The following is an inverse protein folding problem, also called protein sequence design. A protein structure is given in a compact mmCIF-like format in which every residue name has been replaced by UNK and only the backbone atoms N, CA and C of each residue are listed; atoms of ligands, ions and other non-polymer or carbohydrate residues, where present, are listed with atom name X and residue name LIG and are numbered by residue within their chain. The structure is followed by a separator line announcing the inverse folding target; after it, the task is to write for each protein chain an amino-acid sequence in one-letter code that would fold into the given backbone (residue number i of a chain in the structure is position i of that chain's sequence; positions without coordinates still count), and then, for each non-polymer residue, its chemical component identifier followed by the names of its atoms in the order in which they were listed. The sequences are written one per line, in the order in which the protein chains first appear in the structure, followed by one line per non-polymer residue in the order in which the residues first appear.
data_IF_755299207584
#
_entry.id   IF_755299207584
#
_cell.length_a   1.000
_cell.length_b   1.000
_cell.length_c   1.000
_cell.angle_alpha   90.00
_cell.angle_beta   90.00
_cell.angle_gamma   90.00
#
_symmetry.space_group_name_H-M   'P 1'
#
loop_
_entity.id
_entity.type
_entity.pdbx_description
1 polymer ?
#
# COMPACT_ATOMS: atom_id res chain seq x y z
N UNK A 1 -18.54 -11.58 -34.59
CA UNK A 1 -19.14 -13.07 -34.98
C UNK A 1 -18.51 -13.92 -34.58
N UNK A 2 -18.39 -14.64 -33.73
CA UNK A 2 -18.02 -15.81 -32.96
C UNK A 2 -18.83 -17.23 -33.71
N UNK A 3 -18.42 -17.87 -34.24
CA UNK A 3 -18.56 -19.27 -35.21
C UNK A 3 -18.91 -20.37 -33.89
N UNK A 4 -19.98 -21.22 -34.04
CA UNK A 4 -20.14 -21.92 -33.06
C UNK A 4 -19.15 -23.41 -33.97
N UNK A 5 -18.48 -23.88 -33.04
CA UNK A 5 -18.42 -25.49 -33.28
C UNK A 5 -18.39 -26.55 -32.91
N UNK A 6 -19.28 -27.02 -33.18
CA UNK A 6 -20.31 -28.73 -33.06
C UNK A 6 -21.54 -28.39 -32.74
N UNK A 7 -22.25 -27.65 -33.07
CA UNK A 7 -23.53 -27.68 -33.51
C UNK A 7 -24.53 -27.08 -32.13
N UNK A 8 -23.70 -26.62 -30.71
CA UNK A 8 -23.98 -25.10 -30.12
C UNK A 8 -25.05 -24.39 -30.64
N UNK A 9 -25.54 -23.62 -30.39
CA UNK A 9 -25.92 -22.08 -30.66
C UNK A 9 -25.57 -21.65 -29.81
N UNK A 10 -24.28 -20.71 -30.25
CA UNK A 10 -23.80 -19.89 -29.59
C UNK A 10 -24.64 -18.07 -29.59
N UNK A 11 -25.02 -17.68 -28.81
CA UNK A 11 -25.70 -16.61 -28.48
C UNK A 11 -24.83 -15.54 -29.74
N UNK A 12 -25.25 -14.60 -30.64
CA UNK A 12 -24.46 -13.45 -31.34
C UNK A 12 -24.57 -12.33 -30.49
N UNK A 13 -23.88 -12.24 -30.16
CA UNK A 13 -23.52 -10.56 -29.41
C UNK A 13 -23.55 -9.81 -30.37
N UNK A 14 -23.77 -8.95 -30.98
CA UNK A 14 -23.67 -7.96 -31.71
C UNK A 14 -23.56 -6.65 -30.68
N UNK A 15 -22.17 -6.16 -30.67
CA UNK A 15 -21.73 -4.72 -30.16
C UNK A 15 -20.41 -4.63 -30.73
N UNK A 16 -19.80 -3.04 -30.45
CA UNK A 16 -19.03 -2.57 -30.51
C UNK A 16 -17.65 -2.78 -29.54
N UNK A 17 -16.69 -3.53 -29.73
CA UNK A 17 -16.31 -3.67 -28.73
C UNK A 17 -15.00 -2.44 -28.26
N UNK A 18 -14.76 -1.55 -28.21
CA UNK A 18 -14.04 -0.61 -27.51
C UNK A 18 -13.00 -1.07 -26.81
N UNK A 19 -11.56 -1.60 -28.20
CA UNK A 19 -10.58 -1.54 -27.02
C UNK A 19 -9.79 0.15 -26.86
N UNK A 20 -9.58 0.16 -25.44
CA UNK A 20 -9.23 1.06 -24.84
C UNK A 20 -7.55 0.81 -24.86
N UNK A 21 -7.02 2.34 -25.54
CA UNK A 21 -5.30 1.85 -24.74
C UNK A 21 -4.75 1.57 -23.71
N UNK A 22 -3.81 0.98 -22.93
CA UNK A 22 -3.30 0.84 -21.97
C UNK A 22 -3.34 1.96 -21.29
N UNK A 23 -3.21 2.21 -20.55
CA UNK A 23 -3.13 3.91 -19.75
C UNK A 23 -1.62 3.70 -19.38
N UNK A 24 -0.71 4.95 -19.57
CA UNK A 24 0.73 4.45 -19.14
C UNK A 24 0.80 5.57 -18.08
N UNK A 25 1.57 5.00 -16.99
CA UNK A 25 1.70 5.07 -15.82
C UNK A 25 2.91 6.11 -15.68
N UNK A 26 3.20 7.48 -15.74
CA UNK A 26 4.47 8.29 -15.64
C UNK A 26 4.97 8.21 -14.19
N UNK A 27 5.97 7.55 -13.74
CA UNK A 27 6.15 7.34 -12.39
C UNK A 27 7.16 9.07 -12.03
N UNK A 28 6.38 10.03 -10.83
CA UNK A 28 6.69 11.23 -10.57
C UNK A 28 7.41 11.12 -9.39
N UNK A 29 7.19 9.88 -8.31
CA UNK A 29 8.18 10.05 -7.11
C UNK A 29 8.33 8.26 -6.94
N UNK A 30 9.64 7.39 -6.67
CA UNK A 30 9.68 6.26 -5.82
C UNK A 30 10.40 6.01 -4.49
N UNK A 31 9.99 5.95 -3.18
CA UNK A 31 10.08 5.92 -1.84
C UNK A 31 10.29 4.47 -1.70
N UNK A 32 11.77 3.25 -2.02
CA UNK A 32 12.00 1.89 -1.58
C UNK A 32 12.25 1.91 -0.13
N UNK A 33 12.32 3.09 0.79
CA UNK A 33 12.48 2.89 1.96
C UNK A 33 14.06 1.91 2.09
N UNK A 34 14.51 1.64 1.66
CA UNK A 34 15.37 0.36 1.26
C UNK A 34 17.15 0.81 2.16
N UNK A 35 16.89 2.16 3.01
CA UNK A 35 18.34 2.93 3.72
C UNK A 35 18.12 2.02 4.98
N UNK A 36 19.87 1.55 5.13
CA UNK A 36 20.03 1.16 6.39
C UNK A 36 20.59 2.23 7.22
N UNK A 37 20.64 3.16 7.21
CA UNK A 37 21.32 4.46 7.80
C UNK A 37 21.15 5.82 7.49
N UNK A 38 21.16 6.63 8.61
CA UNK A 38 21.20 7.97 8.31
C UNK A 38 19.57 8.47 8.59
N UNK A 39 19.22 9.86 8.02
CA UNK A 39 18.44 10.76 8.30
C UNK A 39 17.52 10.81 7.14
N UNK A 40 17.82 10.59 5.62
CA UNK A 40 17.10 11.23 4.31
C UNK A 40 16.13 9.93 3.71
N UNK A 41 15.53 9.62 2.74
CA UNK A 41 14.96 8.56 1.88
C UNK A 41 15.40 9.27 0.52
N UNK A 42 15.78 8.38 -0.10
CA UNK A 42 16.34 9.06 -1.90
C UNK A 42 14.38 8.70 -2.84
N UNK A 43 14.29 9.52 -3.23
CA UNK A 43 13.23 9.56 -4.27
C UNK A 43 14.19 8.93 -5.57
N UNK A 44 14.16 7.55 -6.01
CA UNK A 44 15.09 7.09 -6.82
C UNK A 44 14.31 7.47 -7.76
N UNK A 45 13.70 7.87 -8.76
CA UNK A 45 13.08 8.19 -9.68
C UNK A 45 13.93 9.50 -10.33
N UNK A 46 14.52 10.70 -9.26
CA UNK A 46 15.13 11.86 -9.55
C UNK A 46 16.75 11.45 -8.70
N UNK A 47 16.52 10.68 -8.00
CA UNK A 47 18.29 10.42 -7.32
C UNK A 47 18.21 11.57 -6.05
N UNK A 48 17.34 12.42 -5.61
CA UNK A 48 16.92 13.17 -4.52
C UNK A 48 17.01 12.39 -3.15
N UNK A 49 17.62 12.72 -2.07
CA UNK A 49 17.62 12.62 -1.12
C UNK A 49 16.59 13.60 -0.01
N UNK A 50 15.82 13.24 0.55
CA UNK A 50 14.37 14.10 1.20
C UNK A 50 14.23 13.23 2.64
N UNK A 51 13.93 14.85 3.18
CA UNK A 51 14.84 14.82 5.10
C UNK A 51 13.78 13.82 5.40
N UNK A 52 14.20 13.17 6.35
CA UNK A 52 13.43 12.56 7.31
C UNK A 52 13.81 13.47 9.09
N UNK A 53 13.06 13.79 9.44
CA UNK A 53 13.01 14.88 10.48
C UNK A 53 12.62 14.72 12.12
N UNK A 54 13.16 12.90 11.96
CA UNK A 54 13.84 12.39 13.26
C UNK A 54 14.58 11.42 13.11
N UNK A 55 14.87 10.85 14.41
CA UNK A 55 15.92 9.64 13.99
C UNK A 55 15.21 8.35 13.36
N UNK A 56 14.95 7.96 12.12
CA UNK A 56 14.74 7.00 11.65
C UNK A 56 15.31 5.19 12.07
N UNK A 57 14.06 4.83 12.57
CA UNK A 57 14.76 3.22 12.43
C UNK A 57 14.30 2.93 11.08
N UNK A 58 15.15 1.94 10.42
CA UNK A 58 14.74 1.13 8.96
C UNK A 58 14.89 -0.30 9.57
N UNK A 59 13.70 -0.66 9.23
CA UNK A 59 13.14 -2.34 9.56
C UNK A 59 12.75 -3.16 8.21
N UNK A 60 12.64 -4.38 8.44
CA UNK A 60 12.79 -5.34 7.43
C UNK A 60 11.28 -5.00 6.60
N UNK A 61 11.24 -4.60 5.56
CA UNK A 61 9.97 -4.41 4.99
C UNK A 61 9.45 -5.21 4.08
N UNK A 62 7.97 -5.09 2.98
CA UNK A 62 8.03 -5.91 1.99
C UNK A 62 9.03 -6.20 1.21
N UNK A 63 9.87 -5.32 0.83
CA UNK A 63 11.08 -5.43 -0.11
C UNK A 63 12.32 -4.79 0.74
N UNK A 64 13.45 -5.97 0.83
CA UNK A 64 14.33 -4.99 1.98
C UNK A 64 14.48 -4.48 3.08
N UNK A 65 14.20 -3.08 3.40
CA UNK A 65 13.96 -2.13 4.26
C UNK A 65 12.74 -1.44 4.13
N UNK A 66 12.26 -0.79 5.35
CA UNK A 66 10.53 0.03 5.39
C UNK A 66 11.46 1.46 6.70
N UNK A 67 10.88 2.32 6.62
CA UNK A 67 10.86 3.53 7.30
C UNK A 67 9.87 3.12 8.73
N UNK A 68 10.42 3.14 9.79
CA UNK A 68 9.83 2.82 10.68
C UNK A 68 8.95 4.30 11.42
N UNK A 69 7.85 4.73 11.57
CA UNK A 69 7.15 5.80 11.97
C UNK A 69 7.07 5.38 13.64
N UNK A 70 8.04 5.82 14.31
CA UNK A 70 7.40 5.46 15.87
C UNK A 70 6.49 6.39 16.43
N UNK A 71 5.91 5.95 17.56
CA UNK A 71 5.05 6.41 18.40
C UNK A 71 5.12 8.34 18.59
N UNK A 72 6.41 8.66 18.92
CA UNK A 72 7.13 9.65 18.94
C UNK A 72 8.29 10.16 18.21
N UNK A 73 8.85 11.37 18.59
CA UNK A 73 7.98 12.60 18.36
C UNK A 73 6.87 12.80 17.65
N UNK A 74 5.83 13.67 17.66
CA UNK A 74 4.35 13.49 17.94
C UNK A 74 4.66 14.52 16.27
N UNK A 75 5.54 14.97 15.76
CA UNK A 75 5.80 15.89 14.47
C UNK A 75 6.56 15.09 13.70
N UNK A 76 6.80 13.92 13.89
CA UNK A 76 7.46 13.03 12.87
C UNK A 76 7.04 13.16 11.42
N UNK A 77 8.05 12.16 10.69
CA UNK A 77 7.56 12.79 9.42
C UNK A 77 8.73 12.44 8.52
N UNK A 78 8.48 12.16 7.03
CA UNK A 78 9.53 12.46 6.13
C UNK A 78 8.87 13.64 4.93
N UNK A 79 9.48 14.41 4.33
CA UNK A 79 9.66 15.39 3.81
C UNK A 79 9.74 15.56 2.46
N UNK A 80 8.85 15.71 1.46
CA UNK A 80 9.55 15.88 -0.03
C UNK A 80 9.61 17.26 0.15
N UNK A 81 10.40 17.98 -0.58
CA UNK A 81 10.01 19.57 -0.80
C UNK A 81 9.58 19.31 -2.31
N UNK A 82 8.71 20.94 -2.49
CA UNK A 82 7.70 20.97 -3.62
C UNK A 82 8.19 20.90 -4.34
N UNK A 83 8.23 20.18 -5.58
CA UNK A 83 8.88 20.62 -6.95
C UNK A 83 7.71 20.32 -7.84
N UNK A 84 7.99 20.80 -9.50
CA UNK A 84 7.02 20.84 -10.35
C UNK A 84 6.29 19.80 -10.53
N UNK A 85 7.04 18.82 -10.71
CA UNK A 85 6.70 17.45 -11.06
C UNK A 85 5.41 16.64 -9.97
N UNK A 86 5.55 17.17 -8.86
CA UNK A 86 4.30 16.94 -7.92
C UNK A 86 3.39 17.82 -8.05
N UNK A 87 2.93 18.82 -8.75
CA UNK A 87 2.14 19.84 -9.76
C UNK A 87 1.16 18.96 -10.36
N UNK A 88 0.01 17.96 -9.74
CA UNK A 88 -0.79 17.27 -10.53
C UNK A 88 -1.98 17.91 -10.18
N UNK A 89 -2.36 19.06 -10.71
CA UNK A 89 -3.13 19.88 -11.22
C UNK A 89 -5.12 19.13 -11.41
N UNK A 90 -5.03 19.11 -12.39
CA UNK A 90 -6.37 18.63 -13.37
C UNK A 90 -6.42 16.98 -13.36
N UNK A 91 -4.89 16.54 -13.44
CA UNK A 91 -4.48 15.45 -13.77
C UNK A 91 -4.79 13.63 -12.96
N UNK A 92 -5.01 12.77 -14.01
CA UNK A 92 -5.35 11.75 -13.49
C UNK A 92 -4.07 11.59 -12.54
N UNK A 93 -3.84 10.98 -11.68
CA UNK A 93 -3.07 10.48 -10.59
C UNK A 93 -2.83 9.19 -9.54
N UNK A 94 -2.32 8.31 -9.57
CA UNK A 94 -2.34 7.67 -8.67
C UNK A 94 -0.94 7.47 -7.30
N UNK A 95 -1.55 7.21 -6.61
CA UNK A 95 0.11 7.11 -5.19
C UNK A 95 -0.55 5.57 -4.47
N UNK A 96 0.72 4.61 -4.37
CA UNK A 96 0.31 3.61 -3.99
C UNK A 96 1.54 3.59 -2.79
N UNK A 97 1.20 2.76 -2.10
CA UNK A 97 2.16 2.69 -0.49
C UNK A 97 1.56 0.82 0.13
N UNK A 98 2.85 0.62 0.79
CA UNK A 98 2.89 -0.54 1.65
C UNK A 98 3.00 0.10 2.98
N UNK A 99 1.92 -0.30 4.00
CA UNK A 99 1.59 0.12 5.52
C UNK A 99 1.67 -1.27 6.54
N UNK A 100 2.15 -1.06 7.47
CA UNK A 100 2.23 -2.32 8.99
C UNK A 100 1.69 -1.01 10.10
N UNK A 101 0.70 -1.66 10.44
CA UNK A 101 0.46 -0.68 11.68
C UNK A 101 -0.85 -1.57 12.60
N UNK A 102 -0.57 -1.92 13.94
CA UNK A 102 -1.27 -2.41 14.94
C UNK A 102 -2.60 -1.67 15.32
N UNK A 103 -2.67 -0.65 14.80
CA UNK A 103 -3.83 0.31 14.53
C UNK A 103 -3.38 0.88 16.20
N UNK A 104 -4.60 2.11 16.54
CA UNK A 104 -5.03 2.82 17.66
C UNK A 104 -6.53 3.07 17.75
N UNK A 105 -6.71 3.49 19.06
CA UNK A 105 -8.18 4.03 18.98
C UNK A 105 -8.13 5.90 19.02
N UNK A 106 -8.93 6.17 18.71
CA UNK A 106 -9.16 7.40 18.62
C UNK A 106 -8.34 8.69 18.25
N UNK A 107 -7.49 8.05 17.31
CA UNK A 107 -6.55 9.08 16.64
C UNK A 107 -7.03 9.36 15.09
N UNK A 108 -6.44 10.12 14.85
CA UNK A 108 -6.39 11.05 13.62
C UNK A 108 -4.89 10.82 12.59
N UNK A 109 -4.38 9.63 11.79
CA UNK A 109 -3.26 9.72 10.83
C UNK A 109 -3.55 9.37 9.83
N UNK A 110 -2.51 10.73 9.34
CA UNK A 110 -2.29 10.57 8.17
C UNK A 110 -1.28 9.62 7.70
N UNK A 111 -1.31 8.55 6.34
CA UNK A 111 0.10 8.09 6.00
C UNK A 111 0.90 8.99 4.80
N UNK A 112 -0.03 9.69 4.17
CA UNK A 112 0.70 11.03 3.52
C UNK A 112 -0.08 11.72 3.37
N UNK A 113 0.08 13.31 3.00
CA UNK A 113 -0.39 14.88 2.94
C UNK A 113 0.27 15.27 1.95
N UNK A 114 -0.41 15.99 1.11
CA UNK A 114 0.65 17.13 0.25
C UNK A 114 -0.73 18.75 0.46
N UNK A 115 0.15 19.75 0.26
CA UNK A 115 -1.08 20.90 0.59
C UNK A 115 -1.02 21.43 1.39
N UNK A 116 -2.20 22.54 1.46
CA UNK A 116 -2.33 23.54 2.24
C UNK A 116 -4.09 23.28 2.85
N UNK A 117 -3.73 23.40 4.28
CA UNK A 117 -5.29 23.58 5.43
C UNK A 117 -5.61 24.96 5.44
N UNK A 118 -5.81 25.55 4.53
CA UNK A 118 -6.21 26.98 4.95
C UNK A 118 -7.72 26.89 4.81
N UNK A 119 -8.30 27.20 6.27
CA UNK A 119 -9.72 26.60 6.09
C UNK A 119 -10.56 28.16 5.61
N UNK A 120 -11.36 27.81 4.95
CA UNK A 120 -11.91 28.99 3.97
C UNK A 120 -13.46 29.27 4.69
N UNK A 121 -13.39 29.90 5.86
CA UNK A 121 -14.58 29.99 6.46
C UNK A 121 -16.42 30.30 5.70
N UNK A 122 -15.99 30.73 4.61
CA UNK A 122 -17.07 31.13 3.39
C UNK A 122 -17.59 29.25 2.85
N UNK A 123 -16.83 28.94 2.18
CA UNK A 123 -17.35 27.53 1.62
C UNK A 123 -17.11 26.24 2.39
N UNK A 124 -16.01 26.38 3.55
CA UNK A 124 -16.08 25.01 4.42
C UNK A 124 -15.01 24.76 3.61
N UNK A 125 -14.22 24.73 2.78
CA UNK A 125 -12.81 24.59 2.13
C UNK A 125 -11.99 24.90 2.71
N UNK A 126 -10.82 23.95 2.58
CA UNK A 126 -9.68 23.91 3.77
C UNK A 126 -8.50 23.95 2.91
N UNK A 127 -8.38 24.99 1.99
CA UNK A 127 -7.22 24.56 1.26
C UNK A 127 -6.98 23.92 -0.19
N UNK A 128 -5.72 23.84 -1.13
CA UNK A 128 -5.85 22.73 -1.74
C UNK A 128 -4.74 21.65 -1.30
N UNK A 129 -5.24 20.35 -1.08
CA UNK A 129 -4.17 19.73 -0.77
C UNK A 129 -4.94 18.25 -1.44
N UNK A 130 -4.35 16.99 -1.01
CA UNK A 130 -4.66 15.73 -1.36
C UNK A 130 -4.10 14.24 -0.45
N UNK A 131 -4.52 13.58 0.56
CA UNK A 131 -3.94 12.81 1.28
C UNK A 131 -4.62 11.79 1.85
N UNK A 132 -4.15 10.68 2.46
CA UNK A 132 -4.89 9.11 2.73
C UNK A 132 -4.48 9.54 3.97
N UNK A 133 -5.76 9.54 4.96
CA UNK A 133 -5.81 10.11 6.45
C UNK A 133 -6.72 8.17 6.95
N UNK A 134 -6.39 7.89 8.01
CA UNK A 134 -6.71 6.86 8.89
C UNK A 134 -8.02 7.78 10.08
N UNK A 135 -9.18 7.51 9.70
CA UNK A 135 -9.72 8.06 10.71
C UNK A 135 -11.17 7.15 10.88
N UNK A 136 -11.01 7.57 12.22
CA UNK A 136 -12.76 6.69 12.55
C UNK A 136 -13.00 5.67 11.94
N UNK A 137 -11.95 4.66 12.18
CA UNK A 137 -11.92 2.94 11.67
C UNK A 137 -11.70 3.03 9.86
N UNK A 138 -12.09 4.10 9.42
CA UNK A 138 -12.01 4.07 7.65
C UNK A 138 -10.31 4.63 7.58
N UNK A 139 -9.87 4.08 6.48
CA UNK A 139 -8.91 4.73 5.37
C UNK A 139 -9.90 5.54 4.48
N UNK A 140 -9.60 7.46 4.58
CA UNK A 140 -10.25 8.04 3.91
C UNK A 140 -8.56 8.59 2.87
N UNK A 141 -9.53 8.41 1.24
CA UNK A 141 -8.67 9.85 0.76
C UNK A 141 -9.23 10.63 0.07
N UNK A 142 -9.07 11.65 0.32
CA UNK A 142 -9.36 12.60 0.20
C UNK A 142 -8.48 14.15 -0.86
N UNK A 143 -9.10 14.44 -1.57
CA UNK A 143 -8.84 15.71 -2.12
C UNK A 143 -9.56 17.41 -1.89
N UNK A 144 -9.20 18.08 -2.04
CA UNK A 144 -9.87 19.27 -1.93
C UNK A 144 -8.73 20.27 -2.83
N UNK A 145 -9.47 21.14 -3.88
CA UNK A 145 -9.59 22.56 -4.47
C UNK A 145 -9.30 23.61 -4.45
N UNK A 146 -9.51 24.37 -2.43
CA UNK A 146 -10.42 25.20 -2.08
C UNK A 146 -11.95 25.52 -2.70
N UNK A 147 -12.34 25.31 -3.14
CA UNK A 147 -13.82 25.20 -3.91
C UNK A 147 -14.58 23.98 -3.47
N UNK A 148 -14.49 22.81 -3.35
CA UNK A 148 -15.11 21.65 -3.46
C UNK A 148 -13.94 20.37 -2.69
N UNK A 149 -14.41 19.56 -1.80
CA UNK A 149 -14.09 18.35 -1.45
C UNK A 149 -14.72 16.82 -2.06
N UNK A 150 -13.70 16.46 -1.93
CA UNK A 150 -14.19 14.65 -2.52
C UNK A 150 -13.50 13.64 -1.24
N UNK A 151 -14.33 13.17 -1.04
CA UNK A 151 -13.86 11.94 -0.04
C UNK A 151 -13.95 10.57 -0.14
N UNK A 152 -13.10 9.60 -0.12
CA UNK A 152 -13.74 8.38 -0.06
C UNK A 152 -13.15 7.27 0.93
N UNK A 153 -14.35 7.29 1.89
CA UNK A 153 -14.27 6.55 3.04
C UNK A 153 -14.22 4.89 2.61
N UNK A 154 -13.13 4.23 2.95
CA UNK A 154 -13.28 2.72 3.10
C UNK A 154 -13.22 2.16 4.67
N UNK A 155 -13.77 1.04 5.13
CA UNK A 155 -13.73 0.87 6.54
C UNK A 155 -12.40 -0.02 6.69
N UNK A 156 -11.88 0.28 7.39
CA UNK A 156 -10.21 -0.43 7.24
C UNK A 156 -9.69 -0.94 8.90
N UNK A 157 -10.43 -0.97 9.74
CA UNK A 157 -10.19 -1.55 11.04
C UNK A 157 -9.33 -2.81 10.76
N UNK A 158 -9.60 -3.54 10.03
CA UNK A 158 -8.95 -5.64 9.96
C UNK A 158 -7.89 -5.31 9.00
N UNK A 159 -7.30 -3.83 8.69
CA UNK A 159 -5.86 -3.78 8.16
C UNK A 159 -4.87 -3.17 8.60
N UNK A 160 -5.07 -2.83 10.15
CA UNK A 160 -4.67 -2.28 11.04
C UNK A 160 -4.17 -3.26 12.04
N UNK A 161 -3.51 -4.31 11.68
CA UNK A 161 -3.42 -5.88 12.35
C UNK A 161 -2.45 -6.18 12.82
N UNK A 162 -1.16 -5.04 12.29
CA UNK A 162 0.13 -5.65 12.36
C UNK A 162 1.07 -5.76 10.90
N UNK A 163 0.18 -6.83 9.87
CA UNK A 163 0.45 -7.30 8.89
C UNK A 163 0.89 -6.13 8.24
N UNK A 164 1.78 -6.29 6.83
CA UNK A 164 1.91 -5.80 6.06
C UNK A 164 0.29 -5.42 4.86
N UNK A 165 0.08 -3.88 4.49
CA UNK A 165 -0.98 -3.85 3.86
C UNK A 165 -0.62 -3.26 2.29
N UNK A 166 -1.30 -3.61 1.29
CA UNK A 166 -0.79 -2.44 -0.05
C UNK A 166 -2.61 -1.84 -0.14
N UNK A 167 -1.95 -0.30 -0.06
CA UNK A 167 -3.40 0.66 -0.91
C UNK A 167 -2.59 1.12 -1.87
N UNK A 168 -3.78 1.33 -2.27
CA UNK A 168 -3.58 2.35 -4.07
C UNK A 168 -4.80 3.47 -3.89
N UNK A 169 -4.52 4.83 -4.07
CA UNK A 169 -5.33 5.45 -4.38
C UNK A 169 -5.19 6.28 -5.51
N UNK A 170 -6.43 6.73 -6.17
CA UNK A 170 -6.39 6.61 -7.74
C UNK A 170 -7.44 7.89 -8.16
N UNK A 171 -7.21 9.07 -8.73
CA UNK A 171 -7.61 10.01 -9.22
C UNK A 171 -8.20 9.89 -10.71
N UNK A 172 -9.22 9.04 -11.10
CA UNK A 172 -9.35 9.09 -12.73
C UNK A 172 -10.39 9.95 -13.15
N UNK A 173 -9.69 11.21 -13.81
CA UNK A 173 -10.34 12.35 -14.24
C UNK A 173 -11.47 11.91 -15.69
N UNK A 174 -11.28 10.53 -16.38
CA UNK A 174 -12.30 10.03 -17.49
C UNK A 174 -13.73 9.55 -16.66
N UNK A 175 -13.87 8.98 -15.33
CA UNK A 175 -14.68 8.52 -14.91
C UNK A 175 -15.04 9.66 -14.04
N UNK A 176 -14.46 11.04 -13.80
CA UNK A 176 -14.43 11.44 -12.47
C UNK A 176 -14.88 10.78 -10.92
N UNK A 177 -13.93 9.77 -10.58
CA UNK A 177 -14.08 9.37 -9.65
C UNK A 177 -12.42 8.96 -9.00
N UNK A 178 -12.75 9.54 -7.39
CA UNK A 178 -11.96 8.83 -6.74
C UNK A 178 -12.30 7.17 -6.74
N UNK A 179 -10.58 6.54 -6.24
CA UNK A 179 -11.17 5.26 -6.06
C UNK A 179 -10.15 4.30 -5.44
N UNK A 180 -10.25 3.57 -4.92
CA UNK A 180 -8.97 3.04 -3.49
C UNK A 180 -9.33 1.40 -3.84
N UNK A 181 -7.79 0.50 -3.75
CA UNK A 181 -7.66 -0.58 -3.92
C UNK A 181 -6.90 -0.79 -2.81
N UNK A 182 -7.26 -2.35 -2.20
CA UNK A 182 -6.34 -2.54 -0.94
C UNK A 182 -5.75 -4.01 -1.31
N UNK A 183 -4.84 -4.34 -0.82
CA UNK A 183 -4.28 -5.64 -1.11
C UNK A 183 -4.72 -5.92 -2.54
N UNK A 184 -4.42 -5.03 -3.43
CA UNK A 184 -5.30 -5.64 -5.02
C UNK A 184 -6.74 -5.75 -5.10
N UNK A 185 -7.45 -4.88 -4.58
CA UNK A 185 -8.64 -5.72 -4.55
C UNK A 185 -9.43 -3.70 -4.34
N UNK A 186 -10.46 -4.04 -5.29
CA UNK A 186 -11.40 -2.40 -5.41
C UNK A 186 -11.91 -2.93 -3.81
N UNK A 187 -11.74 -1.57 -3.43
CA UNK A 187 -12.57 -1.45 -2.20
C UNK A 187 -14.27 -0.57 -2.36
N UNK A 188 -14.14 0.43 -3.44
CA UNK A 188 -14.56 1.45 -3.21
C UNK A 188 -14.16 2.47 -4.99
N UNK A 189 -15.36 3.42 -4.62
CA UNK A 189 -15.33 4.86 -5.60
C UNK A 189 -16.32 6.15 -5.18
N UNK A 190 -15.99 6.82 -5.49
CA UNK A 190 -16.98 8.69 -5.22
C UNK A 190 -16.83 8.98 -5.80
N UNK A 191 -17.78 10.14 -6.53
CA UNK A 191 -17.90 11.17 -7.59
C UNK A 191 -16.43 12.20 -6.87
N UNK A 192 -15.57 12.57 -7.81
CA UNK A 192 -14.67 13.78 -8.16
C UNK A 192 -15.48 14.55 -8.06
N UNK A 193 -15.51 15.58 -7.19
CA UNK A 193 -16.03 17.43 -7.66
C UNK A 193 -15.00 18.35 -7.99
N UNK A 194 -13.97 17.66 -7.50
CA UNK A 194 -13.10 18.90 -7.49
C UNK A 194 -12.08 19.29 -8.98
N UNK A 195 -11.69 20.50 -8.81
CA UNK A 195 -10.46 21.09 -10.12
C UNK A 195 -9.23 20.53 -9.69
N UNK A 196 -8.78 22.00 -9.99
CA UNK A 196 -7.16 22.18 -10.13
C UNK A 196 -6.83 22.27 -8.28
N UNK A 197 -5.80 20.85 -8.09
CA UNK A 197 -5.37 21.04 -6.46
C UNK A 197 -3.67 21.33 -6.58
N UNK A 198 -3.23 21.73 -7.78
CA UNK A 198 -2.30 22.44 -7.86
C UNK A 198 -1.72 23.32 -6.77
N UNK A 199 -0.92 22.98 -5.94
CA UNK A 199 -0.36 23.58 -3.91
C UNK A 199 1.51 23.86 -4.40
N UNK A 200 2.20 24.06 -3.86
CA UNK A 200 3.17 24.55 -3.89
C UNK A 200 3.80 23.77 -2.38
N UNK A 201 2.97 23.35 -1.98
CA UNK A 201 3.43 22.73 -0.36
C UNK A 201 4.01 21.34 -0.19
N UNK A 202 5.10 21.05 0.53
CA UNK A 202 5.67 19.77 0.40
C UNK A 202 5.01 18.01 0.57
N UNK A 203 5.49 17.20 0.01
CA UNK A 203 4.52 16.09 0.21
C UNK A 203 5.11 15.46 1.47
N UNK A 204 4.09 15.19 2.26
CA UNK A 204 4.40 14.65 3.80
C UNK A 204 4.22 13.42 3.71
N UNK A 205 5.37 12.24 4.40
CA UNK A 205 4.74 10.91 4.55
C UNK A 205 4.42 10.79 6.11
N UNK A 206 3.77 10.01 6.50
CA UNK A 206 3.56 9.41 8.12
C UNK A 206 2.83 10.88 8.84
N UNK A 207 2.84 11.78 8.33
CA UNK A 207 1.86 13.59 8.94
C UNK A 207 0.93 13.73 7.82
N UNK A 208 0.43 15.35 8.63
CA UNK A 208 0.19 15.85 7.63
C UNK A 208 0.74 17.45 7.73
N UNK A 209 0.27 18.43 6.59
CA UNK A 209 1.62 19.41 6.22
C UNK A 209 0.71 20.69 7.02
N UNK A 210 -0.06 20.57 7.88
CA UNK A 210 -0.79 21.59 8.40
C UNK A 210 -0.30 21.83 10.26
N UNK A 211 -0.25 20.95 10.62
CA UNK A 211 0.28 21.48 11.60
C UNK A 211 1.34 20.14 12.73
N UNK A 212 1.74 19.32 11.35
CA UNK A 212 2.36 17.83 11.79
C UNK A 212 2.30 17.00 13.41
N UNK A 213 0.70 17.45 13.69
CA UNK A 213 0.17 16.56 14.86
C UNK A 213 -0.71 15.64 14.72
N UNK A 214 -0.43 14.78 13.66
CA UNK A 214 -1.58 13.76 12.90
C UNK A 214 -0.73 12.18 13.03
N UNK A 215 0.15 12.31 13.42
CA UNK A 215 1.31 11.26 12.94
C UNK A 215 0.85 9.51 12.74
N UNK A 216 0.79 9.26 11.59
CA UNK A 216 0.77 7.75 11.53
C UNK A 216 2.06 7.32 12.55
N UNK A 217 1.77 6.29 13.16
CA UNK A 217 2.19 5.47 13.66
C UNK A 217 2.22 3.69 13.49
N UNK A 218 3.72 3.05 12.97
CA UNK A 218 3.51 2.04 12.26
C UNK A 218 4.87 2.07 11.04
N UNK A 219 4.90 1.33 9.82
CA UNK A 219 5.93 1.63 8.93
C UNK A 219 5.16 1.70 7.63
N UNK A 220 5.64 2.11 6.76
CA UNK A 220 5.63 2.50 5.21
C UNK A 220 6.58 2.15 4.46
N UNK A 221 6.35 1.28 3.63
CA UNK A 221 6.96 1.12 2.11
C UNK A 221 7.01 1.09 1.27
N UNK A 222 8.12 1.01 0.46
CA UNK A 222 7.55 0.95 -1.56
C UNK A 222 6.66 1.95 -1.61
N UNK A 223 6.65 3.41 -1.20
CA UNK A 223 5.48 4.48 -1.46
C UNK A 223 5.96 4.93 -3.25
N UNK A 224 4.64 5.16 -4.06
CA UNK A 224 4.64 5.50 -5.39
C UNK A 224 4.09 6.43 -5.87
N UNK A 225 4.41 7.24 -6.39
CA UNK A 225 3.39 8.15 -7.20
C UNK A 225 3.48 8.53 -8.97
N UNK A 226 2.51 8.65 -9.59
CA UNK A 226 2.31 8.66 -11.03
C UNK A 226 1.38 9.69 -10.93
N UNK A 227 1.54 10.07 -12.38
CA UNK A 227 0.88 10.46 -12.88
C UNK A 227 0.21 9.69 -14.13
N UNK A 228 -1.47 9.86 -14.32
CA UNK A 228 -2.06 8.35 -14.59
C UNK A 228 -2.57 7.63 -13.59
N UNK A 229 -4.15 7.06 -14.13
CA UNK A 229 -5.36 6.06 -13.09
C UNK A 229 -5.02 4.76 -13.34
N UNK A 230 -4.54 4.67 -12.41
CA UNK A 230 -4.15 3.18 -12.29
C UNK A 230 -5.28 2.39 -12.53
N UNK A 231 -5.41 1.19 -13.40
CA UNK A 231 -6.32 0.34 -13.49
C UNK A 231 -6.77 -0.64 -12.40
N UNK A 232 -7.63 -1.24 -11.95
CA UNK A 232 -7.91 -2.45 -11.17
C UNK A 232 -6.81 -3.63 -11.56
N UNK A 233 -6.32 -4.27 -12.63
CA UNK A 233 -5.69 -4.97 -13.11
C UNK A 233 -3.88 -4.34 -12.69
N UNK A 234 -4.01 -3.74 -12.96
CA UNK A 234 -2.44 -2.80 -12.53
C UNK A 234 -2.40 -3.04 -11.11
N UNK A 235 -2.89 -2.47 -10.10
CA UNK A 235 -3.09 -2.62 -8.99
C UNK A 235 -3.57 -4.05 -8.12
N UNK A 236 -3.59 -4.81 -8.94
CA UNK A 236 -3.97 -6.17 -8.49
C UNK A 236 -2.64 -6.42 -8.83
N UNK A 237 -2.06 -6.41 -10.07
CA UNK A 237 -0.61 -6.97 -10.56
C UNK A 237 0.57 -6.33 -9.52
N UNK A 238 0.61 -5.02 -9.50
CA UNK A 238 1.75 -4.24 -8.37
C UNK A 238 1.20 -5.06 -6.81
N UNK A 239 0.20 -5.30 -6.52
CA UNK A 239 0.15 -5.98 -4.74
C UNK A 239 0.76 -7.80 -5.36
N UNK A 240 0.27 -8.39 -5.85
CA UNK A 240 0.82 -9.90 -6.26
C UNK A 240 1.96 -9.43 -6.70
N UNK A 241 2.82 -8.93 -7.39
CA UNK A 241 4.35 -8.79 -7.58
C UNK A 241 5.19 -8.70 -6.35
N UNK A 242 4.39 -7.66 -5.00
CA UNK A 242 5.21 -7.26 -4.09
C UNK A 242 4.76 -7.89 -2.71
N UNK A 243 3.87 -8.97 -2.64
CA UNK A 243 2.93 -9.30 -1.35
C UNK A 243 3.86 -9.98 -0.57
N UNK A 244 4.22 -9.73 0.38
CA UNK A 244 4.76 -10.70 1.18
C UNK A 244 4.94 -12.22 0.59
N UNK A 245 5.39 -12.92 -0.24
CA UNK A 245 5.40 -14.24 -0.30
C UNK A 245 6.03 -14.89 0.95
N UNK A 246 4.68 -15.66 1.11
CA UNK A 246 4.82 -16.39 2.51
C UNK A 246 5.97 -17.13 3.24
N UNK A 247 7.49 -16.94 2.82
CA UNK A 247 8.58 -16.98 3.81
C UNK A 247 8.55 -15.48 4.96
N UNK A 248 7.68 -15.31 5.15
CA UNK A 248 7.53 -14.08 6.72
C UNK A 248 8.81 -14.88 7.43
N UNK A 249 10.00 -14.05 6.84
CA UNK A 249 11.13 -13.92 7.91
C UNK A 249 11.00 -13.11 9.55
N UNK A 250 9.83 -13.07 9.58
CA UNK A 250 9.24 -12.51 10.92
C UNK A 250 8.33 -13.56 11.45
N UNK A 251 9.01 -14.42 11.24
CA UNK A 251 8.74 -16.03 11.78
C UNK A 251 8.62 -15.59 13.29
N UNK A 252 7.48 -15.05 14.22
CA UNK A 252 8.01 -15.66 15.54
C UNK A 252 7.91 -17.12 15.56
N UNK A 253 9.07 -17.33 14.89
CA UNK A 253 9.47 -18.58 15.44
C UNK A 253 9.48 -18.89 17.03
N UNK A 254 9.01 -19.23 17.65
CA UNK A 254 9.06 -19.87 18.91
C UNK A 254 11.06 -20.40 17.96
N UNK A 255 11.74 -19.78 18.78
CA UNK A 255 13.31 -20.37 18.35
C UNK A 255 13.38 -21.69 18.32
N UNK A 256 12.92 -22.54 17.75
CA UNK A 256 12.83 -24.12 18.52
C UNK A 256 12.48 -24.85 17.19
N UNK A 257 11.53 -24.56 15.98
CA UNK A 257 11.59 -25.39 15.27
C UNK A 257 12.50 -25.34 14.04
N UNK A 258 13.22 -26.75 13.79
CA UNK A 258 13.83 -26.33 12.68
C UNK A 258 13.54 -27.15 11.43
N UNK A 259 14.00 -26.38 10.19
CA UNK A 259 14.04 -26.67 8.90
C UNK A 259 14.67 -27.00 8.26
N UNK A 260 15.72 -28.52 7.89
CA UNK A 260 16.60 -28.32 7.50
C UNK A 260 16.71 -29.35 6.13
N UNK A 261 17.29 -29.95 5.03
CA UNK A 261 18.02 -28.73 4.98
C UNK A 261 17.32 -27.54 4.03
N UNK A 262 18.09 -26.34 4.27
CA UNK A 262 17.05 -25.14 3.56
C UNK A 262 16.76 -25.33 1.85
N UNK A 263 18.20 -26.20 1.26
CA UNK A 263 17.83 -26.40 -0.47
C UNK A 263 17.85 -28.24 -0.62
N UNK A 264 16.45 -28.29 -1.12
CA UNK A 264 16.32 -29.72 -1.20
C UNK A 264 16.01 -30.83 -2.64
N UNK A 265 16.13 -31.53 -2.72
CA UNK A 265 15.01 -31.84 -4.03
C UNK A 265 14.29 -32.83 -3.82
N UNK A 266 14.46 -33.71 -2.50
CA UNK A 266 13.61 -35.02 -2.35
C UNK A 266 12.85 -34.75 -1.16
N UNK A 267 13.65 -34.31 0.13
CA UNK A 267 12.91 -34.51 0.86
C UNK A 267 12.92 -33.43 1.85
N UNK A 268 12.37 -32.77 2.87
CA UNK A 268 12.45 -31.73 3.89
C UNK A 268 12.36 -32.04 5.29
N UNK A 269 12.94 -31.84 6.59
CA UNK A 269 13.61 -32.61 8.04
C UNK A 269 12.36 -31.23 8.32
N UNK A 270 11.61 -31.15 9.44
CA UNK A 270 10.88 -30.43 10.33
C UNK A 270 10.64 -31.29 11.43
N UNK A 271 11.59 -30.17 12.55
CA UNK A 271 11.58 -30.71 14.13
C UNK A 271 10.64 -29.87 14.75
N UNK A 272 9.83 -30.46 15.70
CA UNK A 272 9.31 -29.28 16.59
C UNK A 272 9.48 -29.60 17.94
N UNK A 273 9.97 -28.42 18.75
CA UNK A 273 9.90 -28.58 20.03
C UNK A 273 8.99 -29.34 20.73
N UNK A 274 9.57 -29.87 21.75
CA UNK A 274 8.67 -31.29 23.08
C UNK A 274 7.33 -30.13 23.22
N UNK A 275 7.60 -28.96 23.99
CA UNK A 275 6.26 -28.02 24.29
C UNK A 275 5.27 -27.96 23.17
N UNK A 276 5.89 -28.16 21.71
CA UNK A 276 4.78 -27.92 20.58
C UNK A 276 3.73 -28.99 20.26
N UNK A 277 2.46 -29.01 20.63
CA UNK A 277 1.27 -29.99 20.14
C UNK A 277 0.18 -29.64 19.66
N UNK A 278 -0.38 -30.31 18.89
CA UNK A 278 -1.26 -29.67 18.19
C UNK A 278 -1.30 -29.59 16.38
N UNK A 279 -2.12 -29.01 15.36
CA UNK A 279 -2.04 -29.02 14.45
C UNK A 279 -1.22 -28.37 13.36
N UNK A 280 0.31 -28.73 12.66
CA UNK A 280 0.85 -27.74 12.14
C UNK A 280 -0.25 -28.18 10.55
N UNK A 281 0.09 -27.06 9.64
CA UNK A 281 -0.05 -26.91 8.32
C UNK A 281 1.55 -26.40 7.90
N UNK A 282 1.97 -27.34 7.01
CA UNK A 282 2.90 -27.20 6.41
C UNK A 282 2.28 -26.67 4.66
N UNK A 283 2.86 -26.01 3.83
CA UNK A 283 2.60 -25.05 2.96
C UNK A 283 3.94 -24.94 2.28
N UNK A 284 3.94 -25.54 1.12
CA UNK A 284 5.44 -25.12 0.12
C UNK A 284 4.55 -24.80 -0.93
N UNK A 285 5.65 -23.90 -1.52
CA UNK A 285 5.13 -22.20 -2.78
C UNK A 285 6.70 -22.15 -3.39
N UNK A 286 5.84 -22.47 -4.56
CA UNK A 286 7.35 -22.77 -5.63
C UNK A 286 7.73 -21.41 -5.92
N UNK A 287 8.88 -20.93 -6.42
CA UNK A 287 9.52 -19.25 -6.39
C UNK A 287 8.79 -18.54 -6.96
N UNK A 288 7.90 -18.92 -7.77
CA UNK A 288 6.77 -17.80 -8.92
C UNK A 288 5.36 -17.74 -7.50
N UNK A 289 5.62 -17.89 -6.03
CA UNK A 289 4.61 -17.73 -5.28
C UNK A 289 3.28 -19.01 -5.26
N UNK A 290 3.05 -19.77 -6.78
CA UNK A 290 2.10 -21.04 -6.21
C UNK A 290 2.08 -22.10 -5.63
N UNK A 291 1.38 -22.30 -4.38
CA UNK A 291 1.54 -23.47 -3.68
C UNK A 291 1.49 -24.50 -4.45
N UNK A 292 2.03 -25.04 -4.24
CA UNK A 292 2.54 -26.85 -4.98
C UNK A 292 2.40 -27.96 -3.57
N UNK A 293 2.40 -28.02 -2.52
CA UNK A 293 1.89 -28.59 -1.23
C UNK A 293 1.26 -28.31 -0.15
N UNK A 294 0.08 -28.36 0.30
CA UNK A 294 0.10 -28.07 1.11
C UNK A 294 -1.09 -29.69 2.03
N UNK A 295 -0.39 -29.64 3.45
CA UNK A 295 -1.02 -31.00 4.56
C UNK A 295 -1.20 -30.42 5.75
N UNK A 296 -1.93 -31.26 6.24
CA UNK A 296 -2.11 -30.54 7.96
C UNK A 296 -1.39 -31.76 8.35
N UNK A 297 -0.51 -32.08 9.27
CA UNK A 297 -0.11 -32.60 10.56
C UNK A 297 -0.79 -32.39 12.07
N UNK A 298 -0.52 -33.70 12.78
CA UNK A 298 -1.25 -33.39 13.92
C UNK A 298 0.15 -34.07 14.90
N UNK A 299 0.95 -32.55 14.91
CA UNK A 299 2.19 -33.28 15.98
C UNK A 299 2.30 -33.08 17.55
N UNK A 300 2.95 -33.85 18.04
CA UNK A 300 3.16 -33.79 19.45
C UNK A 300 4.66 -33.96 19.62
N UNK A 301 4.42 -33.11 20.85
CA UNK A 301 6.20 -32.84 21.33
C UNK A 301 7.04 -33.48 21.02
N UNK A 302 8.20 -32.86 20.18
CA UNK A 302 9.30 -33.82 19.74
C UNK A 302 8.97 -33.95 18.17
N UNK A 303 7.97 -34.06 18.23
CA UNK A 303 7.74 -35.03 16.84
C UNK A 303 8.61 -34.33 15.56
N UNK A 304 9.12 -35.37 14.90
CA UNK A 304 9.50 -34.88 13.26
C UNK A 304 9.14 -35.28 12.35
N UNK A 305 8.73 -34.47 10.88
CA UNK A 305 8.33 -34.38 10.18
C UNK A 305 9.04 -34.71 9.13
N UNK A 306 9.15 -35.94 7.97
CA UNK A 306 9.93 -36.00 6.80
C UNK A 306 9.52 -35.92 5.36
#
# INVERSE_FOLDING_TARGET
TIESVGGLTVATLSGTIKVKAPVVLNELAYFPFDETAGTSAVNSVYGRAEAVNFTPTWISGVRQQALELPATPANRRMEQASYDDLQLGTKDFSVELWFRSDGGTGVDWYLFHKGSHTKNASTGATGKWMGLQYKNGNLTFGIDDDVTKSNLDIPATQYFNGEWNHVVCVRDGETKTLKMYINGVFQGEVTDKTGDISESEMFVIGNCNVNFNTPFTGAIDELQIYEGAMSAAKAKERYEANKPTGISTERTLRPDVNVYPLYFTDEITIEFPVEVSGRAMVSMYSAAGTLVHQTAYMVDGGATLY
#
